data_IF_765950292399
#
_entry.id   IF_765950292399
#
_cell.length_a   1.000
_cell.length_b   1.000
_cell.length_c   1.000
_cell.angle_alpha   90.00
_cell.angle_beta   90.00
_cell.angle_gamma   90.00
#
_symmetry.space_group_name_H-M   'P 1'
#
loop_
_entity.id
_entity.type
_entity.pdbx_description
1 polymer ?
#
# COMPACT_ATOMS: atom_id res chain seq x y z
N UNK A 1 23.87 -49.08 51.39
CA UNK A 1 23.78 -48.99 50.11
C UNK A 1 22.58 -47.89 49.68
N UNK A 2 23.52 -46.70 49.02
CA UNK A 2 22.50 -45.68 48.54
C UNK A 2 22.54 -45.78 47.12
N UNK A 3 21.05 -45.78 46.86
CA UNK A 3 20.25 -46.22 45.55
C UNK A 3 20.41 -45.07 44.76
N UNK A 4 20.69 -44.50 44.08
CA UNK A 4 20.80 -42.70 43.12
C UNK A 4 19.78 -42.95 41.78
N UNK A 5 18.17 -42.03 42.08
CA UNK A 5 17.72 -42.01 41.50
C UNK A 5 17.81 -40.86 40.44
N UNK A 6 17.78 -41.32 39.20
CA UNK A 6 18.35 -40.54 37.79
C UNK A 6 17.09 -40.13 37.92
N UNK A 7 16.79 -38.53 37.60
CA UNK A 7 15.48 -37.88 37.14
C UNK A 7 15.66 -38.22 35.08
N UNK A 8 14.46 -38.87 35.33
CA UNK A 8 13.88 -38.95 33.45
C UNK A 8 13.69 -37.65 32.84
N UNK A 9 14.87 -36.77 32.41
CA UNK A 9 14.31 -35.60 31.30
C UNK A 9 13.06 -35.89 30.14
N UNK A 10 12.00 -35.43 30.63
CA UNK A 10 11.16 -35.61 29.20
C UNK A 10 10.78 -34.41 27.98
N UNK A 11 11.62 -34.86 27.51
CA UNK A 11 11.58 -33.52 26.48
C UNK A 11 10.61 -33.40 25.47
N UNK A 12 10.37 -32.62 25.52
CA UNK A 12 8.65 -31.77 24.99
C UNK A 12 9.04 -31.49 23.39
N UNK A 13 9.29 -32.40 22.72
CA UNK A 13 9.35 -31.50 21.36
C UNK A 13 7.90 -31.11 20.79
N UNK A 14 8.34 -29.52 21.13
CA UNK A 14 7.34 -28.29 20.51
C UNK A 14 7.09 -29.25 18.96
N UNK A 15 6.04 -29.12 18.26
CA UNK A 15 5.94 -29.62 17.29
C UNK A 15 5.95 -28.28 16.10
N UNK A 16 6.41 -27.49 16.25
CA UNK A 16 5.93 -26.36 14.88
C UNK A 16 6.24 -26.80 13.74
N UNK A 17 4.64 -26.45 13.83
CA UNK A 17 3.96 -26.78 12.63
C UNK A 17 4.30 -25.88 11.47
N UNK A 18 4.11 -26.12 9.89
CA UNK A 18 4.56 -25.05 9.05
C UNK A 18 3.57 -23.68 9.25
N UNK A 19 4.58 -22.17 9.81
CA UNK A 19 3.86 -21.35 9.39
C UNK A 19 3.16 -20.86 7.97
N UNK A 20 1.97 -21.06 7.54
CA UNK A 20 1.17 -20.58 6.54
C UNK A 20 1.27 -19.23 6.25
N UNK A 21 2.49 -19.14 4.57
CA UNK A 21 2.56 -18.11 4.37
C UNK A 21 1.51 -17.27 3.91
N UNK A 22 0.78 -16.04 4.35
CA UNK A 22 -0.30 -15.50 3.60
C UNK A 22 -0.26 -15.40 2.07
N UNK A 23 -1.60 -15.73 1.76
CA UNK A 23 -1.61 -15.24 0.51
C UNK A 23 -1.79 -14.07 -0.11
N UNK A 24 -0.61 -13.24 -0.37
CA UNK A 24 -0.59 -12.11 -0.31
C UNK A 24 -0.54 -11.79 -2.00
N UNK A 25 -0.89 -10.74 -2.76
CA UNK A 25 -1.27 -10.06 -4.21
C UNK A 25 -0.34 -9.00 -3.96
N UNK A 26 0.44 -8.93 -4.99
CA UNK A 26 1.47 -7.55 -5.31
C UNK A 26 0.39 -6.71 -6.45
N UNK A 27 0.30 -5.89 -7.20
CA UNK A 27 0.00 -5.64 -8.37
C UNK A 27 1.10 -3.76 -7.94
N UNK A 28 1.57 -3.57 -9.26
CA UNK A 28 2.96 -2.72 -9.20
C UNK A 28 2.15 -2.19 -10.85
N UNK A 29 1.96 -0.86 -11.08
CA UNK A 29 1.57 -0.10 -12.29
C UNK A 29 2.24 1.15 -12.31
N UNK A 30 2.91 1.56 -13.89
CA UNK A 30 4.03 2.59 -13.86
C UNK A 30 3.19 3.64 -14.70
N UNK A 31 3.42 4.59 -14.79
CA UNK A 31 3.19 5.80 -16.45
C UNK A 31 3.97 6.71 -16.02
N UNK A 32 4.40 6.42 -17.38
CA UNK A 32 5.69 8.51 -17.55
C UNK A 32 5.00 8.67 -17.30
N UNK A 33 5.91 10.93 -17.20
CA UNK A 33 5.95 11.40 -17.21
C UNK A 33 6.43 12.67 -17.56
N UNK A 34 6.50 13.47 -18.73
CA UNK A 34 7.37 14.29 -19.23
C UNK A 34 7.45 15.88 -18.18
N UNK A 35 7.84 15.78 -17.22
CA UNK A 35 8.06 16.38 -15.69
C UNK A 35 9.28 16.02 -15.13
N UNK A 36 10.11 16.88 -14.64
CA UNK A 36 10.89 16.37 -12.98
C UNK A 36 9.95 15.63 -12.19
N UNK A 37 10.72 14.94 -11.70
CA UNK A 37 9.98 14.13 -10.26
C UNK A 37 9.68 15.08 -9.06
N UNK A 38 10.32 16.34 -8.94
CA UNK A 38 9.80 17.19 -7.76
C UNK A 38 8.61 18.19 -8.18
N UNK A 39 8.69 18.15 -9.62
CA UNK A 39 7.63 19.28 -10.51
C UNK A 39 6.39 18.89 -10.23
N UNK A 40 5.96 16.83 -10.86
CA UNK A 40 5.30 15.81 -10.26
C UNK A 40 4.96 15.86 -8.94
N UNK A 41 5.48 15.32 -7.84
CA UNK A 41 5.44 14.98 -6.58
C UNK A 41 4.59 16.28 -6.03
N UNK A 42 5.04 17.72 -6.68
CA UNK A 42 4.27 18.93 -5.77
C UNK A 42 2.95 18.79 -6.71
N UNK A 43 2.39 18.05 -6.84
CA UNK A 43 1.24 18.29 -7.85
C UNK A 43 0.63 16.86 -7.77
N UNK A 44 0.82 15.34 -7.49
CA UNK A 44 0.17 14.60 -7.45
C UNK A 44 0.64 13.43 -5.77
N UNK A 45 1.45 14.64 -5.32
CA UNK A 45 2.01 13.86 -3.59
C UNK A 45 1.52 14.28 -2.45
N UNK A 46 0.37 15.30 -2.41
CA UNK A 46 -0.45 15.39 -1.30
C UNK A 46 -1.04 13.99 -1.01
N UNK A 47 -1.20 13.67 0.66
CA UNK A 47 -1.78 12.68 1.28
C UNK A 47 -3.38 12.44 0.85
N UNK A 48 -4.29 13.85 0.21
CA UNK A 48 -5.41 14.11 -0.10
C UNK A 48 -5.55 14.33 -1.45
N UNK A 49 -4.77 14.27 -2.62
CA UNK A 49 -4.62 14.42 -3.43
C UNK A 49 -5.29 13.07 -4.24
N UNK A 50 -5.43 12.18 -3.71
CA UNK A 50 -6.39 10.99 -3.62
C UNK A 50 -7.91 11.30 -4.65
N UNK A 51 -8.41 12.38 -3.89
CA UNK A 51 -9.80 13.19 -4.05
C UNK A 51 -9.99 13.09 -5.31
N UNK A 52 -8.83 14.07 -5.94
CA UNK A 52 -8.66 14.39 -7.18
C UNK A 52 -8.55 13.14 -8.26
N UNK A 53 -7.84 12.64 -8.00
CA UNK A 53 -7.75 10.94 -9.21
C UNK A 53 -8.45 10.40 -9.07
N UNK A 54 -8.79 10.06 -7.72
CA UNK A 54 -10.48 9.52 -7.55
C UNK A 54 -11.96 9.87 -8.26
N UNK A 55 -11.88 11.33 -7.92
CA UNK A 55 -13.12 12.04 -7.84
C UNK A 55 -14.03 12.07 -6.71
N UNK A 56 -13.42 12.01 -5.72
CA UNK A 56 -14.25 11.47 -4.47
C UNK A 56 -13.66 12.95 -3.67
N UNK A 57 -14.27 12.61 -2.09
CA UNK A 57 -13.68 13.52 -0.82
C UNK A 57 -13.11 12.72 -0.09
N UNK A 58 -11.82 13.92 0.20
CA UNK A 58 -10.86 13.22 1.25
C UNK A 58 -10.70 14.29 2.27
N UNK A 59 -10.34 14.08 3.46
CA UNK A 59 -10.23 15.09 4.61
C UNK A 59 -9.05 13.57 5.15
N UNK A 60 -7.96 15.16 6.19
CA UNK A 60 -7.46 14.51 6.46
C UNK A 60 -8.21 14.73 8.07
N UNK A 61 -8.39 13.48 9.03
CA UNK A 61 -8.86 13.15 10.19
C UNK A 61 -7.53 13.28 11.45
N UNK A 62 -6.88 12.97 11.39
CA UNK A 62 -5.53 13.28 12.55
C UNK A 62 -4.38 13.31 11.46
N UNK A 63 -3.35 13.98 12.61
CA UNK A 63 -2.22 14.24 12.44
C UNK A 63 -2.07 15.83 11.25
N UNK A 64 -0.69 15.72 10.68
CA UNK A 64 -0.77 16.39 9.94
C UNK A 64 -0.25 15.94 8.06
N UNK A 65 -1.10 16.96 7.51
CA UNK A 65 -0.80 16.19 5.34
C UNK A 65 0.55 15.91 5.68
N UNK A 66 0.59 14.74 5.20
CA UNK A 66 1.58 14.04 4.83
C UNK A 66 3.02 13.02 5.35
N UNK A 67 2.40 13.88 6.90
CA UNK A 67 3.46 13.11 7.85
C UNK A 67 3.26 11.00 8.29
N UNK A 68 3.74 10.60 8.55
CA UNK A 68 3.92 9.59 9.26
C UNK A 68 2.92 9.42 10.16
N UNK A 69 1.88 8.48 10.47
CA UNK A 69 0.88 8.39 11.38
C UNK A 69 -0.25 9.34 11.21
N UNK A 70 -0.32 10.14 10.02
CA UNK A 70 -1.48 11.24 9.63
C UNK A 70 -2.74 9.68 8.96
N UNK A 71 -3.91 10.40 9.19
CA UNK A 71 -4.80 9.90 8.69
C UNK A 71 -5.90 10.13 7.98
N UNK A 72 -6.40 10.09 7.04
CA UNK A 72 -6.95 10.20 5.84
C UNK A 72 -8.59 9.59 5.79
N UNK A 73 -9.39 9.73 5.97
CA UNK A 73 -11.02 9.25 5.21
C UNK A 73 -11.37 9.85 3.82
N UNK A 74 -11.55 8.81 3.18
CA UNK A 74 -12.08 8.77 1.65
C UNK A 74 -13.10 7.92 1.56
N UNK A 75 -14.00 9.23 0.42
CA UNK A 75 -15.28 9.16 0.17
C UNK A 75 -16.45 9.15 2.02
N UNK A 76 -15.70 9.61 2.86
CA UNK A 76 -16.69 9.18 4.24
C UNK A 76 -16.82 8.01 5.07
N UNK A 77 -15.75 7.17 4.62
CA UNK A 77 -15.91 5.83 4.92
C UNK A 77 -14.32 4.83 4.81
N UNK A 78 -13.67 5.49 4.31
CA UNK A 78 -12.65 4.67 3.66
C UNK A 78 -11.44 5.06 4.48
N UNK A 79 -10.81 4.62 5.69
CA UNK A 79 -9.78 5.27 6.66
C UNK A 79 -8.41 4.95 6.63
N UNK A 80 -7.24 5.49 6.01
CA UNK A 80 -5.94 5.07 6.13
C UNK A 80 -5.44 5.99 6.48
N UNK A 81 -3.94 5.17 6.75
CA UNK A 81 -2.93 5.90 7.67
C UNK A 81 -1.97 5.62 6.97
N UNK A 82 -0.82 7.23 6.95
CA UNK A 82 0.39 6.98 6.14
C UNK A 82 1.69 5.85 7.11
N UNK A 83 1.97 4.90 6.91
CA UNK A 83 3.17 4.17 7.79
C UNK A 83 4.32 4.19 7.00
N UNK A 84 4.75 4.65 6.31
CA UNK A 84 6.02 5.45 5.67
C UNK A 84 5.91 6.21 4.41
N UNK A 85 7.70 7.11 4.86
CA UNK A 85 7.53 7.94 3.46
C UNK A 85 8.60 8.29 2.83
N UNK A 86 9.13 9.22 1.97
CA UNK A 86 10.37 9.21 1.38
C UNK A 86 9.86 10.74 0.59
N UNK A 87 10.96 12.05 0.08
CA UNK A 87 11.24 12.62 -0.39
C UNK A 87 10.01 12.83 -1.42
N UNK A 88 10.08 11.64 -2.22
CA UNK A 88 9.10 11.38 -3.27
C UNK A 88 8.21 10.26 -3.25
N UNK A 89 7.73 9.81 -2.23
CA UNK A 89 6.79 8.66 -1.60
C UNK A 89 6.04 8.57 -0.60
N UNK A 90 4.72 7.83 -0.52
CA UNK A 90 4.54 7.93 0.87
C UNK A 90 3.91 6.10 0.44
N UNK A 91 3.74 5.45 2.01
CA UNK A 91 2.72 3.74 1.81
C UNK A 91 2.13 4.22 3.21
N UNK A 92 0.58 3.84 2.68
CA UNK A 92 -0.29 3.84 3.40
C UNK A 92 -0.67 2.28 3.62
N UNK A 93 -1.50 2.31 4.76
CA UNK A 93 -2.68 1.36 5.23
C UNK A 93 -3.43 1.64 5.64
N UNK A 94 -5.02 0.66 5.30
CA UNK A 94 -6.34 0.59 5.30
C UNK A 94 -6.61 0.30 6.80
N UNK A 95 -6.87 0.87 7.83
CA UNK A 95 -6.79 1.03 9.17
C UNK A 95 -7.61 -0.26 9.80
N UNK A 96 -8.76 -0.72 8.68
CA UNK A 96 -9.32 -1.89 8.65
C UNK A 96 -9.35 -3.08 8.13
N UNK A 97 -8.19 -3.58 9.22
CA UNK A 97 -6.75 -5.06 7.79
C UNK A 97 -7.60 -6.24 7.58
N UNK A 98 -9.14 -6.20 6.86
CA UNK A 98 -9.72 -7.24 6.76
C UNK A 98 -8.93 -8.01 5.90
N UNK A 99 -8.06 -7.35 4.81
CA UNK A 99 -7.33 -7.82 3.75
C UNK A 99 -6.20 -7.09 3.70
N UNK A 100 -5.41 -6.41 4.80
CA UNK A 100 -4.05 -6.28 4.97
C UNK A 100 -3.62 -5.28 4.16
N UNK A 101 -4.64 -4.62 3.56
CA UNK A 101 -4.69 -3.63 2.20
C UNK A 101 -3.13 -2.59 2.67
N UNK A 102 -2.14 -2.85 1.97
CA UNK A 102 -1.40 -1.37 1.61
C UNK A 102 -1.36 -0.68 0.46
N UNK A 103 -1.01 0.56 0.18
CA UNK A 103 -0.60 1.27 -1.19
C UNK A 103 1.12 1.85 -0.68
N UNK A 104 1.29 2.08 -2.22
CA UNK A 104 2.61 2.87 -2.35
C UNK A 104 2.52 3.87 -3.34
N UNK A 105 2.29 4.87 -3.36
CA UNK A 105 2.58 6.13 -4.52
C UNK A 105 4.02 6.55 -4.52
N UNK A 106 4.51 6.59 -5.38
CA UNK A 106 5.85 7.02 -5.62
C UNK A 106 6.29 7.69 -6.79
N UNK A 107 7.47 8.62 -7.23
CA UNK A 107 7.32 9.57 -8.81
C UNK A 107 9.18 9.36 -8.30
N UNK A 108 9.26 8.70 -9.61
CA UNK A 108 10.62 7.96 -9.74
C UNK A 108 11.15 9.12 -10.97
N UNK A 109 12.67 9.69 -10.61
CA UNK A 109 13.36 10.52 -11.49
C UNK A 109 13.77 9.40 -12.50
N UNK A 110 13.70 9.41 -13.82
CA UNK A 110 14.14 8.91 -14.92
C UNK A 110 15.33 10.08 -15.37
N UNK A 111 15.29 11.18 -15.81
CA UNK A 111 16.32 11.83 -15.83
C UNK A 111 16.17 13.30 -15.38
N UNK A 112 16.40 14.80 -15.36
CA UNK A 112 16.41 15.95 -15.23
C UNK A 112 14.98 16.30 -15.59
N UNK A 113 14.33 15.74 -16.89
CA UNK A 113 13.23 16.32 -17.56
C UNK A 113 12.16 15.19 -17.55
N UNK A 114 12.58 14.61 -17.13
CA UNK A 114 11.16 13.03 -17.30
C UNK A 114 11.39 12.23 -16.07
N UNK A 115 9.87 11.76 -15.34
CA UNK A 115 9.80 10.88 -14.35
C UNK A 115 9.04 9.84 -14.64
N UNK A 116 8.92 8.72 -14.14
CA UNK A 116 7.58 8.04 -13.77
C UNK A 116 6.64 8.05 -12.44
N UNK A 117 5.22 8.12 -12.60
CA UNK A 117 4.49 7.63 -11.11
C UNK A 117 4.54 5.63 -11.09
N UNK A 118 4.85 5.33 -9.84
CA UNK A 118 4.64 4.16 -9.59
C UNK A 118 3.92 3.98 -8.15
N UNK A 119 2.62 2.97 -8.45
CA UNK A 119 1.54 2.64 -7.86
C UNK A 119 1.49 1.20 -7.39
N UNK A 120 2.09 0.90 -6.44
CA UNK A 120 2.37 -0.62 -5.80
C UNK A 120 1.04 -0.67 -5.01
N UNK A 121 0.26 -1.65 -5.14
CA UNK A 121 -1.38 -2.19 -3.80
C UNK A 121 -0.20 -3.52 -3.40
N UNK A 122 -0.18 -3.63 -2.20
CA UNK A 122 -0.29 -4.88 -1.64
C UNK A 122 -0.98 -5.44 -0.69
N UNK A 123 -1.75 -6.14 -1.13
CA UNK A 123 -2.77 -6.68 -0.02
C UNK A 123 -3.34 -8.51 0.23
N UNK A 124 -3.90 -9.34 1.16
CA UNK A 124 -4.00 -10.52 1.67
C UNK A 124 -5.08 -11.02 0.78
N UNK A 125 -5.35 -12.04 0.00
CA UNK A 125 -6.51 -12.36 -0.72
C UNK A 125 -7.02 -13.49 0.23
N UNK A 126 -6.31 -14.00 1.08
CA UNK A 126 -7.36 -15.31 2.06
C UNK A 126 -8.72 -15.47 2.22
N UNK A 127 -8.91 -14.12 2.67
CA UNK A 127 -10.48 -13.61 2.98
C UNK A 127 -11.15 -13.81 1.91
N UNK A 128 -10.56 -13.64 0.40
CA UNK A 128 -11.58 -13.82 -1.03
C UNK A 128 -11.72 -14.96 -1.63
N UNK A 129 -12.39 -15.37 -1.59
CA UNK A 129 -13.14 -16.56 -2.40
C UNK A 129 -12.37 -16.96 -3.25
N UNK A 130 -11.88 -18.48 -3.80
CA UNK A 130 -11.01 -18.60 -4.75
C UNK A 130 -11.37 -17.92 -6.08
N UNK A 131 -12.91 -18.27 -6.31
CA UNK A 131 -13.02 -18.33 -7.55
C UNK A 131 -13.32 -16.72 -8.20
N UNK A 132 -13.20 -15.71 -7.23
CA UNK A 132 -13.36 -14.18 -7.32
C UNK A 132 -11.91 -13.99 -7.24
N UNK A 133 -11.20 -14.57 -7.51
CA UNK A 133 -9.55 -14.07 -6.84
C UNK A 133 -9.22 -13.37 -7.83
N UNK A 134 -9.53 -13.88 -9.11
CA UNK A 134 -8.68 -13.07 -10.12
C UNK A 134 -9.21 -12.06 -11.17
N UNK A 135 -10.80 -12.19 -10.56
CA UNK A 135 -11.67 -10.96 -10.65
C UNK A 135 -11.61 -9.97 -10.07
N UNK A 136 -11.13 -9.96 -8.58
CA UNK A 136 -11.22 -9.00 -7.66
C UNK A 136 -9.38 -8.49 -8.10
N UNK A 137 -8.56 -9.26 -8.72
CA UNK A 137 -6.84 -8.81 -8.90
C UNK A 137 -7.11 -8.08 -10.50
N UNK A 138 -7.47 -8.24 -11.10
CA UNK A 138 -8.24 -7.46 -12.45
C UNK A 138 -9.07 -6.54 -12.49
N UNK A 139 -9.99 -6.35 -11.13
CA UNK A 139 -10.88 -5.37 -10.97
C UNK A 139 -9.85 -4.21 -10.23
N UNK A 140 -8.74 -4.33 -9.36
CA UNK A 140 -8.08 -3.52 -8.64
C UNK A 140 -7.12 -2.88 -10.16
N UNK A 141 -6.63 -3.81 -10.94
CA UNK A 141 -5.45 -3.32 -11.87
C UNK A 141 -6.24 -2.71 -12.57
N UNK A 142 -7.51 -2.40 -13.31
CA UNK A 142 -7.93 -1.49 -14.21
C UNK A 142 -8.51 -0.37 -13.49
N UNK A 143 -9.10 -0.57 -12.08
CA UNK A 143 -9.19 0.89 -11.39
C UNK A 143 -8.05 1.81 -11.36
N UNK A 144 -6.71 1.29 -10.87
CA UNK A 144 -5.66 1.83 -10.64
C UNK A 144 -4.86 2.26 -11.80
N UNK A 145 -4.98 1.65 -13.03
CA UNK A 145 -4.64 2.41 -14.50
C UNK A 145 -5.21 3.54 -14.88
N UNK A 146 -6.36 3.58 -14.49
CA UNK A 146 -7.33 4.80 -14.30
C UNK A 146 -6.87 6.01 -13.60
N UNK A 147 -7.02 5.48 -12.28
CA UNK A 147 -5.86 6.68 -11.12
C UNK A 147 -4.59 7.01 -11.68
N UNK A 148 -3.48 6.41 -12.12
CA UNK A 148 -2.33 6.58 -12.67
C UNK A 148 -2.34 7.14 -14.14
N UNK A 149 -3.27 7.38 -15.14
CA UNK A 149 -3.80 7.92 -16.23
C UNK A 149 -4.52 9.24 -15.72
N UNK A 150 -5.27 9.74 -14.58
CA UNK A 150 -5.80 10.82 -14.46
C UNK A 150 -4.61 11.89 -13.54
N UNK A 151 -3.91 11.00 -12.48
CA UNK A 151 -2.54 11.52 -12.40
C UNK A 151 -1.43 12.09 -13.31
N UNK A 152 -0.78 11.41 -14.14
CA UNK A 152 -0.27 11.67 -15.11
C UNK A 152 -1.05 13.06 -15.90
N UNK A 153 -2.55 13.31 -16.03
CA UNK A 153 -2.94 14.33 -16.50
C UNK A 153 -2.85 15.51 -15.97
N UNK A 154 -2.73 15.29 -14.36
CA UNK A 154 -2.82 16.41 -13.58
C UNK A 154 -1.57 16.76 -13.29
N UNK A 155 0.06 15.70 -13.75
CA UNK A 155 1.37 16.27 -13.38
C UNK A 155 1.65 17.03 -14.57
N UNK A 156 1.18 16.91 -15.85
CA UNK A 156 0.98 17.48 -17.29
C UNK A 156 0.35 18.78 -17.54
N UNK A 157 -0.35 19.16 -16.26
CA UNK A 157 -1.13 20.39 -16.59
C UNK A 157 -0.15 21.46 -15.95
N UNK A 158 -0.20 22.36 -16.90
CA UNK A 158 -0.02 23.70 -16.93
C UNK A 158 0.47 24.40 -15.40
#
# INVERSE_FOLDING_TARGET
>A
MIKRLIPAAVAAAALAGPAAAGDYVSIVQEAPVNAPADAVWKKVGGYCDIGAWLKTTCEITQGADGEVGALRKIAGRVEEVIVARTPLSYTYADIDPKILYHGTVEVRPVDPKTSKIVYTLFYDQASIPAEQRDANKAGRTRMFAGVLKTMVQIAEAP
#
